data_IF_051706174893
#
_entry.id   IF_051706174893
#
_cell.length_a   1.000
_cell.length_b   1.000
_cell.length_c   1.000
_cell.angle_alpha   90.00
_cell.angle_beta   90.00
_cell.angle_gamma   90.00
#
_symmetry.space_group_name_H-M   'P 1'
#
loop_
_entity.id
_entity.type
_entity.pdbx_description
1 polymer ?
#
# COMPACT_ATOMS: atom_id res chain seq x y z
N UNK A 1 -1.67 -14.72 -1.10
CA UNK A 1 -1.11 -13.26 -1.32
C UNK A 1 -2.14 -12.45 -0.78
N UNK A 2 -1.79 -12.00 0.54
CA UNK A 2 -2.39 -11.31 1.51
C UNK A 2 -3.37 -10.50 0.69
N UNK A 3 -4.53 -9.76 1.02
CA UNK A 3 -5.33 -8.54 0.67
C UNK A 3 -5.41 -7.60 1.29
N UNK A 4 -4.14 -6.57 2.06
CA UNK A 4 -4.11 -5.74 2.40
C UNK A 4 -5.43 -4.37 2.40
N UNK A 5 -5.74 -3.71 3.45
CA UNK A 5 -6.74 -2.65 3.50
C UNK A 5 -5.96 -1.30 3.55
N UNK A 6 -6.39 -0.14 2.46
CA UNK A 6 -5.92 0.97 2.72
C UNK A 6 -6.05 1.59 4.18
N UNK A 7 -5.79 2.28 5.49
CA UNK A 7 -5.51 2.76 6.33
C UNK A 7 -5.48 4.19 6.12
N UNK A 8 -4.66 4.69 5.36
CA UNK A 8 -4.37 6.32 5.08
C UNK A 8 -3.80 6.63 3.62
N UNK A 9 -4.41 7.25 3.18
CA UNK A 9 -3.56 7.56 2.23
C UNK A 9 -2.80 9.11 2.30
N UNK A 10 -1.54 9.87 2.09
CA UNK A 10 -1.46 10.95 2.06
C UNK A 10 0.14 10.95 0.69
N UNK A 11 -1.09 11.74 -0.03
CA UNK A 11 -0.40 11.63 -1.66
C UNK A 11 -0.21 10.75 -2.04
N UNK A 12 1.15 10.05 -2.48
CA UNK A 12 1.46 9.23 -3.25
C UNK A 12 1.83 8.02 -2.24
N UNK A 13 2.02 8.23 -1.07
CA UNK A 13 2.47 7.03 0.50
C UNK A 13 1.14 6.87 1.00
N UNK A 14 0.92 5.34 0.80
CA UNK A 14 -0.39 4.80 1.37
C UNK A 14 0.04 4.11 2.71
N UNK A 15 -0.40 3.86 3.59
CA UNK A 15 -0.17 3.35 4.62
C UNK A 15 -1.46 2.01 4.29
N UNK A 16 -0.95 0.69 4.54
CA UNK A 16 -2.02 -0.82 4.38
C UNK A 16 -1.19 -1.33 5.65
N UNK A 17 -2.57 -2.46 5.80
CA UNK A 17 -2.90 -2.83 7.11
C UNK A 17 -3.14 -4.75 6.58
N UNK A 18 -3.25 -5.39 7.52
CA UNK A 18 -3.51 -6.41 6.99
C UNK A 18 -2.36 -7.29 6.22
N UNK A 19 -1.06 -7.11 6.30
CA UNK A 19 0.14 -7.32 5.33
C UNK A 19 1.23 -8.06 6.12
N UNK A 20 0.93 -9.10 6.33
CA UNK A 20 2.28 -10.20 7.53
C UNK A 20 2.60 -10.57 6.25
N UNK A 21 2.50 -11.24 5.19
CA UNK A 21 3.41 -11.80 4.88
C UNK A 21 4.18 -11.04 3.45
N UNK A 22 3.82 -9.51 3.45
CA UNK A 22 4.67 -8.71 3.02
C UNK A 22 6.30 -8.52 3.61
N UNK A 23 6.92 -8.21 2.48
CA UNK A 23 8.28 -7.27 2.90
C UNK A 23 8.66 -6.33 2.47
N UNK A 24 10.05 -6.08 2.96
CA UNK A 24 10.14 -4.58 2.39
C UNK A 24 10.77 -4.70 0.68
N UNK A 25 10.89 -3.86 -0.01
CA UNK A 25 10.96 -3.51 -1.41
C UNK A 25 9.91 -4.57 -2.29
N UNK A 26 8.69 -5.32 -1.65
CA UNK A 26 8.04 -5.84 -2.58
C UNK A 26 7.05 -4.95 -3.26
N UNK A 27 7.11 -5.33 -4.59
CA UNK A 27 5.76 -4.36 -5.52
C UNK A 27 4.63 -4.68 -5.54
N UNK A 28 4.00 -4.13 -5.28
CA UNK A 28 2.32 -4.34 -5.14
C UNK A 28 1.53 -3.79 -5.84
N UNK A 29 0.36 -4.15 -5.37
CA UNK A 29 -0.85 -3.24 -6.42
C UNK A 29 -2.02 -2.91 -5.32
N UNK A 30 -1.73 -1.41 -5.39
CA UNK A 30 -2.94 -0.86 -4.57
C UNK A 30 -4.27 -0.15 -5.40
N UNK A 31 -5.32 0.03 -4.40
CA UNK A 31 -7.04 0.06 -4.92
C UNK A 31 -7.84 -0.79 -6.12
N UNK A 32 -8.65 -0.50 -6.04
CA UNK A 32 -9.26 -0.96 -7.84
C UNK A 32 -8.47 -0.82 -8.99
N UNK A 33 -8.01 0.89 -9.07
CA UNK A 33 -7.29 0.43 -10.14
C UNK A 33 -5.76 -0.22 -10.69
N UNK A 34 -5.76 -0.96 -9.34
CA UNK A 34 -4.51 -1.71 -9.61
C UNK A 34 -3.13 -0.76 -9.35
N UNK A 35 -3.08 0.36 -9.01
CA UNK A 35 -2.10 0.82 -8.87
C UNK A 35 -0.48 0.38 -8.57
N UNK A 36 0.83 0.61 -9.01
CA UNK A 36 1.64 -0.41 -8.74
C UNK A 36 2.79 1.07 -7.88
N UNK A 37 3.27 -0.07 -6.79
CA UNK A 37 3.98 1.07 -5.64
C UNK A 37 4.44 -0.50 -4.94
N UNK A 38 5.82 0.58 -4.38
CA UNK A 38 6.80 -0.34 -3.37
C UNK A 38 6.49 -0.49 -1.81
N UNK A 39 6.63 -1.54 -1.30
CA UNK A 39 6.90 -1.48 0.28
C UNK A 39 8.04 -1.11 0.83
N UNK A 40 8.25 0.20 1.40
CA UNK A 40 9.02 1.36 1.81
C UNK A 40 10.07 0.78 3.25
N UNK A 41 8.39 0.37 4.31
CA UNK A 41 8.68 0.20 5.74
C UNK A 41 7.69 -0.60 6.11
N UNK A 42 8.18 -1.44 7.08
CA UNK A 42 6.94 -2.57 7.62
C UNK A 42 7.04 -2.23 9.04
N UNK A 43 5.69 -1.95 10.01
CA UNK A 43 5.41 -1.80 11.12
C UNK A 43 4.42 -3.13 11.59
N UNK A 44 4.95 -4.43 11.86
CA UNK A 44 4.21 -5.08 12.47
C UNK A 44 3.48 -5.56 10.87
N UNK A 45 1.81 -5.79 11.05
CA UNK A 45 1.04 -5.98 10.06
C UNK A 45 1.08 -5.10 8.87
N UNK A 46 1.49 -3.98 9.23
CA UNK A 46 0.84 -2.23 8.17
C UNK A 46 2.76 -2.46 7.24
N UNK A 47 2.13 -1.86 6.47
CA UNK A 47 2.92 -1.68 5.11
C UNK A 47 2.95 0.05 4.96
N UNK A 48 4.03 0.55 4.85
CA UNK A 48 3.94 2.17 4.04
C UNK A 48 4.66 2.18 2.92
N UNK A 49 3.38 1.90 1.68
CA UNK A 49 3.42 1.82 0.09
C UNK A 49 3.70 3.15 -0.50
N UNK A 50 4.53 3.44 -1.38
CA UNK A 50 5.09 4.52 -2.24
C UNK A 50 4.63 3.97 -3.75
N UNK A 51 3.65 4.62 -4.09
CA UNK A 51 2.48 4.29 -5.15
C UNK A 51 3.43 5.58 -6.43
N UNK A 52 3.49 4.96 -7.77
CA UNK A 52 4.55 5.76 -8.92
C UNK A 52 3.64 6.41 -9.03
N UNK A 53 2.21 6.20 -9.25
CA UNK A 53 1.11 6.92 -10.33
C UNK A 53 0.55 7.70 -9.29
N UNK A 54 -0.51 8.49 -9.84
CA UNK A 54 -1.02 9.63 -9.27
C UNK A 54 -2.29 8.54 -8.34
N UNK A 55 -2.83 9.26 -6.98
CA UNK A 55 -3.27 8.74 -6.20
C UNK A 55 -5.15 9.38 -6.40
N UNK A 56 -5.09 9.83 -6.59
CA UNK A 56 -6.39 10.56 -7.14
C UNK A 56 -7.60 9.49 -7.10
N UNK A 57 -8.43 9.85 -5.65
CA UNK A 57 -9.28 9.07 -5.76
C UNK A 57 -9.38 7.40 -5.19
N UNK A 58 -7.99 7.18 -4.66
CA UNK A 58 -7.78 6.09 -3.61
C UNK A 58 -8.31 6.91 -2.55
N UNK A 59 -8.62 5.89 -1.51
CA UNK A 59 -9.39 6.32 0.01
C UNK A 59 -9.28 5.18 0.91
N UNK A 60 -9.36 5.64 2.38
CA UNK A 60 -9.44 4.26 3.29
C UNK A 60 -10.58 3.79 2.86
N UNK A 61 -10.38 1.96 3.42
CA UNK A 61 -11.45 1.38 2.68
C UNK A 61 -11.25 0.54 1.90
#
# INVERSE_FOLDING_TARGET
MDTGRIIKVAGPLITAGGLKDANMYDVVRVGKQRLIGEILEMRGDQASIQVYEETAGIGPG
#
